data_IF_929521474044
#
_entry.id   IF_929521474044
#
_cell.length_a   1.000
_cell.length_b   1.000
_cell.length_c   1.000
_cell.angle_alpha   90.00
_cell.angle_beta   90.00
_cell.angle_gamma   90.00
#
_symmetry.space_group_name_H-M   'P 1'
#
loop_
_entity.id
_entity.type
_entity.pdbx_description
1 polymer ?
#
# COMPACT_ATOMS: atom_id res chain seq x y z
N UNK A 1 -2.17 4.49 8.76
CA UNK A 1 -2.37 2.77 8.78
C UNK A 1 -3.26 3.36 7.42
N UNK A 2 -2.93 2.10 6.20
CA UNK A 2 -3.64 1.73 5.09
C UNK A 2 -3.61 0.76 5.00
N UNK A 3 -5.22 0.18 5.11
CA UNK A 3 -5.67 -1.63 4.58
C UNK A 3 -6.84 -1.16 4.62
N UNK A 4 -7.46 -2.69 3.64
CA UNK A 4 -8.81 -3.00 3.77
C UNK A 4 -9.62 -3.14 5.08
N UNK A 5 -10.50 -2.37 5.15
CA UNK A 5 -12.05 -2.13 5.76
C UNK A 5 -12.55 -3.66 5.69
N UNK A 6 -13.13 -4.71 6.63
CA UNK A 6 -14.10 -5.69 6.94
C UNK A 6 -15.02 -5.19 7.08
N UNK A 7 -16.38 -5.35 6.12
CA UNK A 7 -17.87 -5.27 6.69
C UNK A 7 -18.03 -6.66 7.52
N UNK A 8 -18.61 -6.18 9.09
CA UNK A 8 -18.86 -6.96 9.68
C UNK A 8 -20.43 -6.31 10.33
N UNK A 9 -21.55 -7.53 10.23
CA UNK A 9 -22.88 -7.40 10.41
C UNK A 9 -23.33 -8.16 11.35
N UNK A 10 -24.14 -8.27 12.69
CA UNK A 10 -24.53 -8.82 13.87
C UNK A 10 -22.82 -10.12 14.52
N UNK A 11 -21.97 -9.45 14.51
CA UNK A 11 -20.90 -9.65 14.83
C UNK A 11 -19.91 -10.73 13.67
N UNK A 12 -20.46 -10.70 12.64
CA UNK A 12 -20.09 -11.87 11.51
C UNK A 12 -19.44 -11.25 10.47
N UNK A 13 -18.35 -11.49 10.00
CA UNK A 13 -17.81 -11.00 8.46
C UNK A 13 -18.66 -11.67 7.54
N UNK A 14 -19.00 -10.18 6.59
CA UNK A 14 -20.24 -10.58 5.72
C UNK A 14 -19.37 -11.15 4.51
N UNK A 15 -17.66 -11.29 4.05
CA UNK A 15 -17.14 -11.61 3.14
C UNK A 15 -16.73 -9.79 2.04
N UNK A 16 -17.75 -9.06 2.13
CA UNK A 16 -17.03 -7.68 1.95
C UNK A 16 -16.07 -6.82 2.54
N UNK A 17 -16.00 -6.48 1.44
CA UNK A 17 -15.30 -4.78 1.99
C UNK A 17 -15.41 -3.46 1.95
N UNK A 18 -15.29 -2.76 3.08
CA UNK A 18 -15.80 -1.54 3.16
C UNK A 18 -14.98 -0.32 2.08
N UNK A 19 -15.50 0.43 1.53
CA UNK A 19 -14.86 1.77 0.64
C UNK A 19 -13.51 1.34 -0.02
N UNK A 20 -12.60 1.50 -0.37
CA UNK A 20 -11.64 1.49 -1.79
C UNK A 20 -11.00 0.19 -1.26
N UNK A 21 -10.67 -0.50 -2.54
CA UNK A 21 -9.47 -1.62 -2.00
C UNK A 21 -8.05 -1.55 -2.51
N UNK A 22 -7.59 -1.68 -0.93
CA UNK A 22 -5.87 -1.38 -0.99
C UNK A 22 -4.98 -2.37 -2.37
N UNK A 23 -5.45 -1.82 -3.52
CA UNK A 23 -4.66 -2.89 -4.39
C UNK A 23 -3.25 -2.35 -4.47
N UNK A 24 -2.08 -2.78 -5.85
CA UNK A 24 -0.77 -2.25 -5.89
C UNK A 24 -1.14 -0.63 -5.79
N UNK A 25 -2.15 -0.25 -7.28
CA UNK A 25 -1.63 1.26 -7.32
C UNK A 25 -2.36 1.84 -6.04
N UNK A 26 -3.40 1.48 -5.27
CA UNK A 26 -3.55 2.47 -4.47
C UNK A 26 -2.36 2.97 -3.28
N UNK A 27 -1.47 1.53 -3.52
CA UNK A 27 -0.18 1.67 -2.30
C UNK A 27 0.44 2.42 -2.83
N UNK A 28 0.62 2.85 -4.42
CA UNK A 28 1.37 3.59 -4.66
C UNK A 28 0.99 5.05 -4.95
N UNK A 29 -0.05 5.28 -4.99
CA UNK A 29 -1.00 6.40 -4.78
C UNK A 29 -0.68 7.21 -3.58
N UNK A 30 -0.99 5.96 -2.24
CA UNK A 30 -0.97 6.44 -1.05
C UNK A 30 0.51 7.09 -0.60
N UNK A 31 1.95 6.29 -1.20
CA UNK A 31 3.08 6.63 -1.12
C UNK A 31 2.88 7.82 -0.87
N UNK A 32 2.86 8.71 -2.30
CA UNK A 32 2.97 10.21 -3.32
C UNK A 32 1.97 10.75 -2.35
N UNK A 33 0.89 10.43 -1.97
CA UNK A 33 -0.18 11.61 -1.14
C UNK A 33 0.62 11.95 -0.04
N UNK A 34 1.00 10.54 0.79
CA UNK A 34 1.66 10.78 2.16
C UNK A 34 2.96 11.97 1.61
N UNK A 35 3.82 11.43 1.01
CA UNK A 35 4.73 12.54 0.60
C UNK A 35 4.53 13.76 0.40
N UNK A 36 3.51 13.76 -0.54
CA UNK A 36 2.73 15.24 -0.90
C UNK A 36 2.38 16.16 0.82
N UNK A 37 1.61 15.31 1.69
CA UNK A 37 1.45 15.57 2.47
C UNK A 37 1.57 15.96 3.75
N UNK A 38 3.25 15.51 3.91
CA UNK A 38 4.50 15.88 4.67
C UNK A 38 5.67 16.30 4.13
N UNK A 39 5.24 17.03 3.04
CA UNK A 39 6.45 17.70 1.71
C UNK A 39 7.40 17.23 1.56
N UNK A 40 7.53 15.92 2.25
CA UNK A 40 8.68 15.27 1.51
C UNK A 40 8.93 14.82 0.14
N UNK A 41 9.93 15.38 -0.50
CA UNK A 41 10.49 15.07 -2.27
C UNK A 41 10.04 13.71 -2.04
N UNK A 42 10.02 13.12 -2.81
CA UNK A 42 9.35 11.61 -3.28
C UNK A 42 10.97 11.06 -3.54
N UNK A 43 11.98 11.70 -3.64
CA UNK A 43 13.59 11.14 -3.53
C UNK A 43 13.90 10.45 -2.50
N UNK A 44 13.26 11.41 -1.12
CA UNK A 44 13.66 10.98 0.48
C UNK A 44 12.94 9.87 0.94
N UNK A 45 11.55 9.17 -0.05
CA UNK A 45 10.88 8.29 0.53
C UNK A 45 11.87 6.89 0.30
N UNK A 46 11.15 6.05 1.39
CA UNK A 46 11.58 4.53 1.49
C UNK A 46 10.24 3.64 1.16
N UNK A 47 10.42 2.58 0.75
CA UNK A 47 8.94 1.75 0.61
C UNK A 47 9.94 0.02 0.76
N UNK A 48 9.27 -0.24 1.37
CA UNK A 48 9.79 -1.80 1.92
C UNK A 48 8.56 -2.85 1.25
N UNK A 49 8.37 -3.91 -0.03
CA UNK A 49 7.56 -4.70 0.21
C UNK A 49 8.06 -6.64 0.00
N UNK A 50 7.01 -7.31 -0.39
CA UNK A 50 7.85 -8.51 -0.37
C UNK A 50 7.28 -9.20 -1.61
N UNK A 51 6.19 -8.36 -2.30
CA UNK A 51 5.23 -9.07 -3.35
C UNK A 51 5.01 -8.20 -4.40
N UNK A 52 4.63 -8.85 -5.55
CA UNK A 52 4.25 -7.94 -6.63
C UNK A 52 3.30 -7.11 -6.47
N UNK A 53 2.41 -7.29 -5.46
CA UNK A 53 1.36 -5.89 -5.14
C UNK A 53 1.83 -5.20 -4.42
N UNK A 54 3.49 -4.69 -4.24
CA UNK A 54 4.12 -3.90 -3.84
C UNK A 54 4.93 -3.09 -4.61
N UNK A 55 5.20 -3.54 -5.84
CA UNK A 55 5.88 -3.01 -7.04
C UNK A 55 5.47 -1.90 -7.98
N UNK A 56 4.34 -1.59 -7.78
CA UNK A 56 4.00 -0.09 -8.26
C UNK A 56 4.67 0.92 -7.21
N UNK A 57 4.36 0.91 -5.70
CA UNK A 57 4.95 1.16 -4.67
C UNK A 57 6.54 1.35 -4.50
N UNK A 58 7.03 0.64 -4.41
CA UNK A 58 8.35 0.07 -4.38
C UNK A 58 9.27 0.74 -5.70
N UNK A 59 8.51 0.77 -6.88
CA UNK A 59 9.07 1.52 -8.01
C UNK A 59 9.08 3.00 -7.90
N UNK A 60 7.33 3.90 -7.48
CA UNK A 60 7.11 4.81 -6.88
C UNK A 60 8.17 5.74 -5.57
N UNK A 61 8.76 5.24 -5.26
CA UNK A 61 10.11 5.67 -3.72
C UNK A 61 11.16 5.77 -4.15
N UNK A 62 11.41 6.87 -3.69
CA UNK A 62 12.97 7.27 -4.19
C UNK A 62 13.71 5.98 -3.57
N UNK A 63 13.76 5.31 -2.94
CA UNK A 63 14.43 3.97 -2.47
C UNK A 63 13.71 2.92 -2.14
N UNK A 64 13.42 2.02 -2.97
CA UNK A 64 12.96 0.40 -3.11
C UNK A 64 13.30 -0.98 -2.21
N UNK A 65 12.69 -1.26 -1.66
CA UNK A 65 13.62 -2.41 -0.94
C UNK A 65 12.28 -3.40 -1.19
N UNK A 66 13.08 -4.57 -1.70
CA UNK A 66 12.37 -5.81 -2.09
C UNK A 66 13.14 -6.59 -0.67
N UNK A 67 12.32 -6.92 0.48
CA UNK A 67 12.01 -7.78 1.70
C UNK A 67 11.77 -9.34 1.40
N UNK A 68 12.54 -10.26 1.65
CA UNK A 68 12.24 -11.70 1.55
C UNK A 68 11.31 -11.86 0.66
N UNK A 69 11.34 -11.93 -1.14
CA UNK A 69 10.33 -11.44 -1.86
C UNK A 69 10.00 -13.15 -2.52
N UNK A 70 8.58 -13.21 -2.02
CA UNK A 70 7.66 -14.42 -2.62
C UNK A 70 8.19 -14.31 -3.92
N UNK A 71 8.76 -15.51 -4.60
CA UNK A 71 8.95 -16.31 -5.93
C UNK A 71 7.16 -17.06 -6.61
N UNK A 72 6.40 -16.60 -6.00
CA UNK A 72 5.35 -16.98 -6.75
C UNK A 72 4.74 -16.12 -8.40
#
# INVERSE_FOLDING_TARGET
MVANELEIMDGKFTGNVIGDIVDAQYKAKTLTRLAQEYEIPLAQTVAIGDGANDLPMIKAAGLGIAYMPSQK
#
